data_IF_012231263728
#
_entry.id   IF_012231263728
#
_cell.length_a   1.000
_cell.length_b   1.000
_cell.length_c   1.000
_cell.angle_alpha   90.00
_cell.angle_beta   90.00
_cell.angle_gamma   90.00
#
_symmetry.space_group_name_H-M   'P 1'
#
loop_
_entity.id
_entity.type
_entity.pdbx_description
1 polymer ?
#
# COMPACT_ATOMS: atom_id res chain seq x y z
N UNK A 1 11.54 15.02 3.70
CA UNK A 1 12.74 14.96 3.51
C UNK A 1 13.29 16.07 4.25
N UNK A 2 13.47 17.31 3.82
CA UNK A 2 14.33 18.24 3.73
C UNK A 2 14.20 18.95 5.27
N UNK A 3 12.82 19.09 5.68
CA UNK A 3 12.57 19.36 6.86
C UNK A 3 13.43 18.32 8.12
N UNK A 4 12.80 17.38 7.95
CA UNK A 4 13.52 15.87 8.89
C UNK A 4 15.29 16.02 8.61
N UNK A 5 15.67 16.19 7.71
CA UNK A 5 17.30 16.53 7.59
C UNK A 5 17.90 18.02 8.53
N UNK A 6 17.75 18.69 8.34
CA UNK A 6 17.44 20.13 8.88
C UNK A 6 17.14 20.17 10.25
N UNK A 7 15.92 19.62 10.86
CA UNK A 7 15.73 19.79 11.83
C UNK A 7 14.57 20.82 11.87
N UNK A 8 13.27 20.43 12.80
CA UNK A 8 12.10 21.19 12.61
C UNK A 8 12.29 22.74 12.54
N UNK A 9 13.31 23.33 14.13
CA UNK A 9 13.14 24.48 14.44
C UNK A 9 13.89 25.07 13.15
N UNK A 10 14.81 24.60 12.20
CA UNK A 10 15.36 25.10 11.40
C UNK A 10 14.70 25.55 9.78
N UNK A 11 13.75 23.93 9.70
CA UNK A 11 12.94 24.64 8.94
C UNK A 11 11.97 25.58 8.95
N UNK A 12 10.70 25.80 10.21
CA UNK A 12 10.30 26.46 10.38
C UNK A 12 10.70 27.89 10.10
N UNK A 13 12.21 28.11 10.76
CA UNK A 13 12.88 29.47 10.73
C UNK A 13 12.82 29.78 9.22
N UNK A 14 13.27 29.11 8.59
CA UNK A 14 13.27 29.33 7.23
C UNK A 14 11.98 29.70 6.39
N UNK A 15 10.92 28.86 6.69
CA UNK A 15 9.63 28.85 6.41
C UNK A 15 8.85 30.05 6.43
N UNK A 16 9.24 30.51 7.77
CA UNK A 16 8.60 31.92 8.39
C UNK A 16 9.24 32.97 7.62
N UNK A 17 10.52 33.40 7.05
CA UNK A 17 11.19 33.94 6.38
C UNK A 17 10.91 33.87 5.07
N UNK A 18 10.70 33.30 4.19
CA UNK A 18 10.42 32.92 3.02
C UNK A 18 8.70 33.59 3.00
N UNK A 19 7.72 33.18 4.02
CA UNK A 19 6.13 33.64 3.87
C UNK A 19 6.45 35.32 3.89
N UNK A 20 7.30 35.77 5.17
CA UNK A 20 7.35 36.83 5.39
C UNK A 20 7.79 38.02 3.62
N UNK A 21 9.16 37.33 3.20
CA UNK A 21 9.94 37.53 2.36
C UNK A 21 9.18 38.45 1.03
N UNK A 22 8.11 37.38 0.76
CA UNK A 22 7.32 37.06 -0.40
C UNK A 22 5.43 36.91 -0.15
N UNK A 23 5.26 37.91 1.29
CA UNK A 23 3.62 38.01 1.47
C UNK A 23 3.24 38.45 0.42
N UNK A 24 1.71 38.65 0.17
CA UNK A 24 1.11 39.34 -0.91
C UNK A 24 1.80 39.27 -2.04
N UNK A 25 2.50 38.77 -2.60
CA UNK A 25 3.54 38.69 -3.51
C UNK A 25 3.60 36.91 -3.97
N UNK A 26 4.25 36.76 -5.50
CA UNK A 26 4.64 35.66 -6.25
C UNK A 26 6.15 35.01 -6.00
N UNK A 27 6.56 33.76 -5.60
CA UNK A 27 7.73 33.36 -6.16
C UNK A 27 8.18 32.01 -6.74
N UNK A 28 9.09 32.04 -6.79
CA UNK A 28 9.98 30.77 -7.41
C UNK A 28 10.06 29.79 -6.69
N UNK A 29 10.32 28.72 -6.79
CA UNK A 29 11.12 27.28 -6.18
C UNK A 29 12.69 27.63 -5.47
N UNK A 30 13.41 28.19 -6.51
CA UNK A 30 14.61 28.88 -5.76
C UNK A 30 14.58 29.97 -4.65
N UNK A 31 13.48 30.77 -4.49
CA UNK A 31 13.17 31.45 -3.29
C UNK A 31 12.95 30.94 -2.28
N UNK A 32 12.54 29.85 -2.03
CA UNK A 32 12.06 28.86 -0.79
C UNK A 32 13.66 28.21 -0.53
N UNK A 33 14.12 27.70 -1.90
CA UNK A 33 15.34 26.93 -1.02
C UNK A 33 16.15 28.25 -0.52
N UNK A 34 16.54 29.44 -0.83
CA UNK A 34 17.53 30.56 -0.69
C UNK A 34 17.64 30.78 0.75
N UNK A 35 15.75 30.77 1.39
CA UNK A 35 15.20 31.41 2.35
C UNK A 35 15.73 29.50 3.27
N UNK A 36 15.25 28.58 3.33
CA UNK A 36 15.88 27.15 3.87
C UNK A 36 17.51 27.40 3.98
N UNK A 37 18.58 27.60 2.74
CA UNK A 37 19.73 27.84 2.91
C UNK A 37 20.21 28.78 4.33
N UNK A 38 19.69 29.82 3.92
CA UNK A 38 20.07 31.15 4.94
C UNK A 38 19.48 31.09 6.31
N UNK A 39 18.68 29.91 6.75
CA UNK A 39 18.00 29.25 7.88
C UNK A 39 19.09 28.55 8.26
N UNK A 40 19.53 27.39 7.65
CA UNK A 40 20.69 25.99 8.02
C UNK A 40 21.64 26.76 7.50
N UNK A 41 22.41 27.74 7.05
CA UNK A 41 23.60 27.59 7.20
C UNK A 41 24.47 26.74 6.02
N UNK A 42 23.56 26.14 5.20
CA UNK A 42 24.52 25.04 4.47
C UNK A 42 23.59 25.38 2.96
N UNK A 43 24.32 25.23 1.91
CA UNK A 43 23.60 24.65 0.29
C UNK A 43 22.69 24.49 -0.12
N UNK A 44 20.99 24.09 0.26
CA UNK A 44 20.15 24.24 -0.17
C UNK A 44 19.39 23.67 -0.87
N UNK A 45 20.04 24.77 -2.05
CA UNK A 45 19.34 24.78 -3.33
C UNK A 45 19.96 23.93 -4.11
N UNK A 46 21.24 23.27 -4.41
CA UNK A 46 21.81 22.36 -5.00
C UNK A 46 21.40 21.03 -4.95
N UNK A 47 20.86 20.69 -3.31
CA UNK A 47 20.12 19.39 -2.76
C UNK A 47 18.94 19.48 -3.70
N UNK A 48 18.08 20.42 -3.56
CA UNK A 48 16.82 20.42 -3.96
C UNK A 48 16.63 20.56 -5.42
N UNK A 49 17.81 21.11 -5.98
CA UNK A 49 17.65 21.25 -7.41
C UNK A 49 17.42 19.74 -8.24
N UNK A 50 18.19 18.98 -7.67
CA UNK A 50 18.58 17.62 -8.08
C UNK A 50 17.12 16.36 -7.93
N UNK A 51 16.15 16.79 -6.40
CA UNK A 51 14.93 16.12 -6.30
C UNK A 51 13.90 17.06 -6.99
N UNK A 52 13.88 18.28 -8.32
CA UNK A 52 13.04 18.58 -8.47
C UNK A 52 13.44 18.87 -9.89
N UNK A 53 14.10 18.49 -10.42
CA UNK A 53 14.39 19.03 -12.10
C UNK A 53 14.70 17.60 -12.83
N UNK A 54 14.58 16.38 -12.44
CA UNK A 54 14.38 15.21 -13.25
C UNK A 54 13.66 14.11 -12.01
N UNK A 55 12.92 12.93 -13.55
CA UNK A 55 11.77 12.47 -12.87
C UNK A 55 12.61 11.26 -12.43
N UNK A 56 11.59 10.31 -11.58
CA UNK A 56 12.19 9.42 -10.43
C UNK A 56 12.49 8.96 -9.06
N UNK A 57 12.64 8.46 -8.79
CA UNK A 57 13.28 8.34 -6.70
C UNK A 57 14.73 6.99 -7.14
N UNK A 58 15.34 7.77 -6.05
CA UNK A 58 16.65 6.53 -5.71
C UNK A 58 15.69 5.48 -5.19
N UNK A 59 16.76 4.46 -5.20
CA UNK A 59 17.09 3.08 -4.23
C UNK A 59 18.41 3.29 -3.90
N UNK A 60 18.54 3.21 -2.69
CA UNK A 60 19.88 3.30 -1.63
C UNK A 60 19.94 1.81 -0.91
N UNK A 61 20.84 1.32 -1.47
CA UNK A 61 21.26 0.05 -0.91
C UNK A 61 22.43 -0.06 0.06
N UNK A 62 22.10 -0.69 1.34
CA UNK A 62 22.64 -0.40 2.24
C UNK A 62 23.26 -2.02 2.67
N UNK A 63 24.84 -2.23 2.70
CA UNK A 63 25.61 -3.49 2.59
C UNK A 63 26.26 -3.05 4.50
N UNK A 64 25.84 -4.13 4.87
CA UNK A 64 27.30 -4.19 6.05
C UNK A 64 28.86 -4.48 5.28
N UNK A 65 29.98 -3.37 5.79
CA UNK A 65 31.02 -3.74 5.59
C UNK A 65 31.78 -3.67 7.02
N UNK A 66 32.60 -4.29 7.08
CA UNK A 66 34.25 -4.72 7.89
C UNK A 66 35.27 -3.78 7.49
N UNK A 67 35.30 -2.89 8.40
CA UNK A 67 36.67 -2.35 7.87
C UNK A 67 38.14 -1.69 9.28
N UNK A 68 39.30 -2.43 8.87
CA UNK A 68 39.95 -2.56 10.12
C UNK A 68 39.35 -2.67 11.68
N UNK A 69 38.72 -3.65 11.49
CA UNK A 69 37.73 -3.93 12.66
C UNK A 69 36.86 -3.09 13.51
N UNK A 70 36.78 -2.39 12.47
CA UNK A 70 35.22 -1.60 12.74
C UNK A 70 34.07 -2.05 11.75
N UNK A 71 32.83 -1.38 12.40
CA UNK A 71 31.79 -1.79 11.34
C UNK A 71 31.16 -0.72 10.35
N UNK A 72 31.07 -0.90 9.61
CA UNK A 72 30.69 0.59 8.61
C UNK A 72 29.84 -0.09 7.84
N UNK A 73 28.70 0.50 7.33
CA UNK A 73 27.92 0.53 6.17
C UNK A 73 28.19 1.25 4.67
N UNK A 74 28.05 0.67 3.55
CA UNK A 74 28.50 0.41 2.27
C UNK A 74 26.85 1.19 1.70
N UNK A 75 27.39 2.20 1.41
CA UNK A 75 25.58 2.81 1.12
C UNK A 75 25.82 3.24 -0.67
N UNK A 76 24.98 2.65 -1.40
CA UNK A 76 24.94 2.62 -2.85
C UNK A 76 23.32 3.33 -3.15
N UNK A 77 23.57 4.28 -4.24
CA UNK A 77 22.37 5.26 -4.69
C UNK A 77 22.28 4.52 -5.96
N UNK A 78 21.22 3.94 -6.55
CA UNK A 78 20.60 4.19 -8.31
C UNK A 78 19.11 4.48 -8.51
N UNK A 79 18.86 5.00 -9.55
CA UNK A 79 17.49 5.15 -9.86
C UNK A 79 16.79 3.61 -9.64
N UNK A 80 15.19 4.08 -8.92
CA UNK A 80 14.34 2.86 -8.95
C UNK A 80 13.65 2.83 -10.03
N UNK A 81 13.31 1.62 -10.33
CA UNK A 81 12.30 1.33 -11.39
C UNK A 81 11.40 0.26 -11.20
N UNK A 82 10.14 0.77 -10.64
CA UNK A 82 8.96 -0.52 -10.43
C UNK A 82 9.32 -2.07 -11.33
N UNK A 83 9.80 -1.59 -12.76
CA UNK A 83 9.92 -3.08 -13.44
C UNK A 83 10.42 -3.87 -13.26
N UNK A 84 10.76 -4.74 -12.98
CA UNK A 84 11.63 -5.78 -12.88
C UNK A 84 12.65 -6.26 -13.92
N UNK A 85 12.29 -5.53 -15.27
CA UNK A 85 12.69 -5.88 -16.88
C UNK A 85 13.53 -4.83 -16.73
N UNK A 86 14.20 -3.65 -15.98
CA UNK A 86 14.59 -3.15 -16.01
C UNK A 86 15.83 -3.14 -15.52
N UNK A 87 15.81 -3.67 -14.44
CA UNK A 87 16.72 -4.21 -13.23
C UNK A 87 17.85 -5.19 -14.17
N UNK A 88 17.33 -5.44 -14.99
CA UNK A 88 18.64 -6.92 -16.09
C UNK A 88 18.69 -6.42 -17.23
N UNK A 89 18.78 -5.11 -17.59
CA UNK A 89 18.98 -4.67 -19.12
C UNK A 89 20.23 -3.17 -18.70
N UNK A 90 21.92 -4.01 -18.91
CA UNK A 90 22.50 -2.86 -19.17
C UNK A 90 22.46 -1.78 -19.80
N UNK A 91 21.61 -1.82 -20.86
CA UNK A 91 20.89 -0.41 -21.47
C UNK A 91 20.13 0.79 -20.42
N UNK A 92 19.82 0.13 -19.32
CA UNK A 92 18.67 1.05 -18.63
C UNK A 92 19.77 1.47 -17.25
N UNK A 93 20.78 1.07 -17.25
CA UNK A 93 21.47 2.45 -16.06
C UNK A 93 21.44 3.17 -16.50
N UNK A 94 21.04 4.08 -15.90
CA UNK A 94 20.91 5.64 -15.36
C UNK A 94 22.21 5.75 -14.47
N UNK A 95 22.72 7.03 -15.32
CA UNK A 95 23.96 7.86 -14.52
C UNK A 95 23.11 8.70 -13.33
N UNK A 96 21.84 8.80 -13.30
CA UNK A 96 21.20 9.76 -13.01
C UNK A 96 21.78 9.40 -11.21
N UNK A 97 21.85 10.73 -10.40
CA UNK A 97 21.51 10.76 -8.56
C UNK A 97 21.15 11.73 -8.08
N UNK A 98 21.01 11.62 -6.70
CA UNK A 98 20.76 12.50 -6.27
C UNK A 98 21.53 12.83 -5.47
N UNK A 99 21.62 14.14 -4.67
CA UNK A 99 22.18 14.86 -3.39
C UNK A 99 20.90 13.97 -2.61
N UNK A 100 21.16 12.95 -2.03
CA UNK A 100 20.12 12.37 -0.34
C UNK A 100 21.07 12.82 0.46
N UNK A 101 19.59 13.84 1.63
CA UNK A 101 19.81 14.06 3.25
C UNK A 101 19.86 12.54 3.59
N UNK A 102 20.98 12.00 3.86
CA UNK A 102 20.25 11.00 4.48
C UNK A 102 20.19 10.67 5.61
N UNK A 103 19.61 9.69 6.79
CA UNK A 103 19.08 9.72 8.11
C UNK A 103 19.02 8.07 8.46
N UNK A 104 20.24 7.97 9.07
CA UNK A 104 19.96 6.32 9.42
C UNK A 104 20.15 6.17 10.63
N UNK A 105 19.36 5.02 11.74
CA UNK A 105 19.28 4.32 12.37
C UNK A 105 19.89 3.45 12.77
N UNK A 106 20.84 3.37 13.91
CA UNK A 106 22.21 2.95 14.28
C UNK A 106 21.38 2.34 15.77
N UNK A 107 21.45 0.51 15.68
CA UNK A 107 21.11 0.04 17.45
C UNK A 107 22.57 -0.73 17.93
N UNK A 108 22.98 -0.22 18.86
CA UNK A 108 23.64 -0.74 19.66
C UNK A 108 23.34 -2.86 20.06
N UNK A 109 24.62 -3.47 20.76
CA UNK A 109 23.91 -4.34 21.59
C UNK A 109 23.33 -4.42 22.16
N UNK A 110 23.12 -3.50 22.84
CA UNK A 110 22.33 -3.01 24.51
C UNK A 110 21.34 -2.36 23.75
N UNK A 111 20.64 -2.23 22.58
CA UNK A 111 19.37 -1.72 21.90
C UNK A 111 19.43 -0.07 22.00
N UNK A 112 20.78 0.44 22.46
CA UNK A 112 20.56 2.06 22.88
C UNK A 112 20.72 2.55 21.12
N UNK A 113 19.54 3.76 20.59
CA UNK A 113 19.77 3.75 19.24
C UNK A 113 19.90 5.71 18.96
N UNK A 114 20.62 5.32 18.06
CA UNK A 114 21.57 7.03 17.70
C UNK A 114 21.34 7.09 16.26
N UNK A 115 20.69 8.29 15.68
CA UNK A 115 20.80 8.98 14.59
C UNK A 115 21.91 9.08 14.02
N UNK A 116 22.48 8.48 12.58
CA UNK A 116 23.57 9.30 11.55
C UNK A 116 23.03 9.65 10.50
N UNK A 117 23.93 11.16 10.27
CA UNK A 117 23.06 12.27 9.00
C UNK A 117 24.28 12.35 7.95
N UNK A 118 23.77 12.30 7.13
CA UNK A 118 24.86 12.48 5.81
C UNK A 118 24.28 12.70 4.40
N UNK A 119 24.54 13.73 3.66
CA UNK A 119 24.37 14.38 2.35
C UNK A 119 25.24 13.43 1.16
N UNK A 120 24.56 12.49 0.54
CA UNK A 120 25.09 11.65 -0.56
C UNK A 120 24.66 12.03 -1.67
N UNK A 121 26.29 12.81 -2.06
CA UNK A 121 26.02 13.01 -3.47
C UNK A 121 27.16 11.74 -4.72
N UNK A 122 27.59 11.09 -4.18
CA UNK A 122 28.41 10.38 -4.75
C UNK A 122 27.50 9.15 -5.44
N UNK A 123 28.03 7.97 -5.99
CA UNK A 123 26.61 7.13 -6.39
C UNK A 123 26.82 6.13 -5.22
N UNK A 124 28.42 5.63 -4.28
CA UNK A 124 29.12 5.46 -3.32
C UNK A 124 28.82 6.43 -2.14
N UNK A 125 28.91 5.90 -1.04
CA UNK A 125 29.57 6.28 0.38
C UNK A 125 29.40 5.34 1.26
N UNK A 126 30.41 5.67 1.76
CA UNK A 126 31.03 4.44 3.21
C UNK A 126 30.91 5.51 4.84
N UNK A 127 30.18 4.53 5.38
CA UNK A 127 29.58 5.43 6.53
C UNK A 127 29.88 4.52 8.07
N UNK A 128 31.35 5.02 8.57
CA UNK A 128 31.92 5.04 9.80
C UNK A 128 30.15 4.31 11.00
N UNK A 129 30.31 3.04 11.18
CA UNK A 129 29.03 3.05 12.48
C UNK A 129 30.17 2.72 13.71
N UNK A 130 31.24 3.25 13.44
CA UNK A 130 32.09 3.09 14.99
C UNK A 130 32.85 1.40 15.40
N UNK A 131 32.89 1.29 16.93
CA UNK A 131 33.53 -0.17 17.60
C UNK A 131 32.07 -1.10 17.92
N UNK A 132 32.21 -1.93 17.61
CA UNK A 132 30.89 -2.89 17.91
C UNK A 132 30.19 -3.23 16.47
N UNK A 133 29.36 -4.76 16.47
CA UNK A 133 28.68 -4.85 15.31
C UNK A 133 26.88 -4.10 15.68
N UNK A 134 26.46 -3.20 15.14
CA UNK A 134 25.10 -2.81 15.45
C UNK A 134 24.16 -3.62 15.50
N UNK A 135 23.24 -3.91 16.38
CA UNK A 135 22.12 -4.55 16.58
C UNK A 135 21.16 -4.99 15.51
N UNK A 136 20.68 -3.41 14.73
CA UNK A 136 20.10 -2.84 13.91
C UNK A 136 20.90 -2.04 12.92
N UNK A 137 20.77 -1.70 11.35
CA UNK A 137 20.54 -0.97 11.15
C UNK A 137 19.34 -0.18 9.97
N UNK A 138 18.34 0.77 10.60
CA UNK A 138 17.53 1.14 9.42
C UNK A 138 17.90 2.36 8.60
N UNK A 139 17.89 2.32 7.28
CA UNK A 139 17.61 3.15 6.53
C UNK A 139 17.08 4.33 6.13
N UNK A 140 15.93 4.66 6.54
CA UNK A 140 15.45 6.02 6.06
C UNK A 140 14.50 6.06 7.76
N UNK A 141 15.59 6.69 8.53
CA UNK A 141 14.73 6.90 9.79
C UNK A 141 13.82 7.96 10.18
N UNK A 142 12.58 7.43 10.69
CA UNK A 142 11.10 7.78 10.83
C UNK A 142 10.50 7.98 9.27
N UNK A 143 10.99 7.25 8.32
CA UNK A 143 10.30 7.34 6.56
C UNK A 143 10.77 8.88 6.24
N UNK A 144 11.77 9.74 6.78
CA UNK A 144 11.86 11.40 6.74
C UNK A 144 12.35 11.53 5.55
N UNK A 145 12.82 10.50 4.52
CA UNK A 145 13.62 10.64 3.03
C UNK A 145 12.49 9.59 1.80
N UNK A 146 12.87 10.75 0.86
CA UNK A 146 12.03 10.23 -0.41
C UNK A 146 12.66 9.25 -1.31
N UNK A 147 12.87 8.13 -0.79
CA UNK A 147 13.80 7.28 -1.52
C UNK A 147 13.41 5.83 -0.72
N UNK A 148 13.86 4.99 -1.85
CA UNK A 148 13.67 3.44 -1.36
C UNK A 148 14.88 2.64 -0.60
N UNK A 149 14.32 2.20 0.55
CA UNK A 149 15.81 1.48 0.92
C UNK A 149 15.91 0.11 0.65
N UNK A 150 17.12 -0.30 0.44
CA UNK A 150 17.53 -2.10 0.26
C UNK A 150 18.44 -2.02 1.39
N UNK A 151 18.04 -2.63 2.45
CA UNK A 151 18.69 -3.71 3.37
C UNK A 151 19.16 -4.84 2.62
N UNK A 152 20.55 -5.57 2.50
CA UNK A 152 21.27 -6.62 2.49
C UNK A 152 20.39 -7.79 3.37
N UNK A 153 20.50 -8.84 2.95
CA UNK A 153 19.45 -10.31 3.69
C UNK A 153 20.24 -10.10 5.40
N UNK A 154 21.11 -9.99 5.29
CA UNK A 154 21.50 -9.80 7.10
C UNK A 154 20.76 -8.60 7.92
N UNK A 155 20.73 -7.64 7.25
CA UNK A 155 20.63 -6.08 8.10
C UNK A 155 18.83 -6.13 7.99
N UNK A 156 17.91 -6.96 6.80
CA UNK A 156 16.61 -7.14 6.77
C UNK A 156 15.88 -7.88 8.02
N UNK A 157 16.79 -8.91 8.01
CA UNK A 157 16.72 -9.90 9.06
C UNK A 157 16.90 -9.32 10.88
N UNK A 158 17.78 -8.97 10.57
CA UNK A 158 18.40 -8.19 12.12
C UNK A 158 17.13 -7.16 12.19
N UNK A 159 16.47 -6.59 11.34
CA UNK A 159 15.51 -5.57 11.59
C UNK A 159 14.40 -6.68 11.83
N UNK A 160 13.66 -7.28 11.14
CA UNK A 160 12.49 -8.29 11.61
C UNK A 160 12.60 -8.83 12.87
N UNK A 161 13.77 -9.13 13.61
CA UNK A 161 14.24 -9.82 14.69
C UNK A 161 14.30 -8.45 15.82
N UNK A 162 14.13 -7.53 15.33
CA UNK A 162 14.23 -6.21 16.44
C UNK A 162 13.12 -4.79 15.94
N UNK A 163 11.43 -5.46 15.37
CA UNK A 163 10.19 -5.05 15.16
C UNK A 163 10.06 -3.90 16.45
N UNK A 164 10.51 -4.31 17.86
CA UNK A 164 9.78 -3.37 18.51
C UNK A 164 10.36 -1.88 18.79
N UNK A 165 11.63 -2.00 18.94
CA UNK A 165 12.72 -0.53 18.46
C UNK A 165 12.68 0.23 17.28
N UNK A 166 11.62 -0.24 15.99
CA UNK A 166 11.13 0.61 15.27
C UNK A 166 10.06 1.51 15.29
N UNK A 167 10.22 2.19 15.42
CA UNK A 167 8.66 3.51 15.40
C UNK A 167 7.24 2.49 14.06
N UNK A 168 6.45 2.86 14.55
CA UNK A 168 5.11 2.58 13.84
C UNK A 168 5.33 3.00 12.31
N UNK A 169 5.76 4.08 11.91
CA UNK A 169 6.11 4.59 10.67
C UNK A 169 7.44 3.34 9.36
N UNK A 170 8.40 3.40 10.54
CA UNK A 170 9.48 2.96 10.27
C UNK A 170 9.10 1.27 10.11
N UNK A 171 7.93 0.76 10.81
CA UNK A 171 7.43 -0.49 10.40
C UNK A 171 6.57 -0.55 8.95
N UNK A 172 5.41 0.50 9.00
CA UNK A 172 5.38 0.68 7.84
C UNK A 172 6.17 1.02 6.49
N UNK A 173 7.27 1.73 6.75
CA UNK A 173 8.44 1.80 5.85
C UNK A 173 9.03 0.64 5.05
N UNK A 174 9.53 -0.61 6.41
CA UNK A 174 9.96 -1.83 6.13
C UNK A 174 9.21 -2.35 5.12
N UNK A 175 8.04 -2.68 5.41
CA UNK A 175 7.19 -3.47 4.97
C UNK A 175 6.93 -2.87 3.29
N UNK A 176 6.54 -1.67 2.97
CA UNK A 176 6.47 -1.09 1.43
C UNK A 176 8.01 -0.84 0.63
N UNK A 177 9.10 -0.56 1.64
CA UNK A 177 10.11 -1.03 0.82
C UNK A 177 10.70 -2.02 0.57
N UNK A 178 9.97 -3.16 1.40
CA UNK A 178 10.41 -4.56 0.92
C UNK A 178 9.33 -4.98 -0.25
N UNK A 179 7.96 -4.42 0.03
CA UNK A 179 7.64 -5.25 -1.20
C UNK A 179 7.48 -4.34 -2.45
N UNK A 180 7.94 -3.19 -2.23
CA UNK A 180 8.51 -2.54 -3.76
C UNK A 180 9.37 -3.50 -4.28
N UNK A 181 10.30 -3.84 -3.48
CA UNK A 181 12.02 -4.28 -3.90
C UNK A 181 11.44 -5.59 -4.50
N UNK A 182 10.80 -6.53 -4.06
CA UNK A 182 10.11 -7.90 -4.30
C UNK A 182 9.54 -7.68 -5.51
N UNK A 183 8.67 -6.28 -5.76
CA UNK A 183 7.97 -6.40 -7.53
C UNK A 183 8.86 -5.86 -8.22
N UNK A 184 10.02 -4.81 -7.97
CA UNK A 184 10.98 -4.67 -8.83
C UNK A 184 11.98 -5.90 -9.06
N UNK A 185 11.92 -6.56 -8.54
CA UNK A 185 12.73 -8.09 -8.70
C UNK A 185 13.92 -7.74 -8.07
N UNK A 186 14.14 -6.73 -7.59
CA UNK A 186 15.55 -6.76 -6.54
C UNK A 186 15.64 -8.08 -5.45
N UNK A 187 14.69 -8.15 -4.61
CA UNK A 187 14.46 -9.13 -3.92
C UNK A 187 13.49 -10.48 -3.90
N UNK A 188 13.89 -11.57 -3.66
CA UNK A 188 13.17 -12.51 -3.65
C UNK A 188 11.59 -12.40 -2.72
N UNK A 189 10.56 -12.82 -3.49
CA UNK A 189 9.47 -12.91 -2.53
C UNK A 189 9.24 -13.33 -0.68
N UNK A 190 9.89 -14.85 -1.44
CA UNK A 190 10.41 -15.36 0.41
C UNK A 190 10.72 -13.96 0.98
N UNK A 191 11.72 -13.02 0.90
CA UNK A 191 12.18 -12.14 1.93
C UNK A 191 11.08 -11.14 2.43
N UNK A 192 10.06 -10.98 1.64
CA UNK A 192 9.02 -10.28 2.29
C UNK A 192 8.04 -10.89 2.78
N UNK A 193 7.66 -11.81 2.69
CA UNK A 193 6.64 -13.31 3.32
C UNK A 193 7.32 -13.06 4.95
N UNK A 194 8.82 -13.79 4.91
CA UNK A 194 9.43 -13.61 6.08
C UNK A 194 9.48 -12.61 7.13
N UNK A 195 9.38 -11.54 6.53
CA UNK A 195 9.30 -10.05 7.17
C UNK A 195 7.71 -9.74 7.66
N UNK A 196 6.25 -10.18 7.07
CA UNK A 196 5.09 -9.98 7.04
C UNK A 196 4.74 -10.93 8.04
N UNK A 197 5.56 -12.40 7.67
CA UNK A 197 5.08 -13.33 9.20
C UNK A 197 6.04 -12.75 10.50
N UNK A 198 6.75 -12.09 10.66
CA UNK A 198 7.57 -11.71 11.84
C UNK A 198 6.42 -10.72 12.46
N UNK A 199 5.65 -9.73 11.98
CA UNK A 199 4.75 -8.88 12.36
C UNK A 199 3.72 -9.89 12.93
N UNK A 200 3.34 -10.76 12.99
CA UNK A 200 1.87 -11.72 13.68
C UNK A 200 1.82 -11.36 15.25
N UNK A 201 2.79 -10.54 15.96
CA UNK A 201 2.35 -9.73 17.30
C UNK A 201 2.02 -8.36 17.19
N UNK A 202 2.08 -7.69 15.70
CA UNK A 202 1.87 -6.38 15.41
C UNK A 202 0.73 -5.64 16.34
N UNK A 203 1.04 -4.68 17.11
CA UNK A 203 -0.11 -3.86 17.85
C UNK A 203 -0.64 -2.81 17.08
N UNK A 204 0.35 -2.00 16.45
CA UNK A 204 0.51 -0.93 15.60
C UNK A 204 -0.98 -1.13 14.73
N UNK A 205 -2.31 -0.50 14.75
CA UNK A 205 -2.99 -0.45 13.39
C UNK A 205 -2.49 -0.42 12.40
N UNK A 206 -1.74 0.54 12.21
CA UNK A 206 -1.49 1.52 10.76
C UNK A 206 -0.89 0.58 9.88
N UNK A 207 0.04 -0.57 10.79
CA UNK A 207 0.96 -1.47 10.31
C UNK A 207 0.71 -2.64 9.46
N UNK A 208 -0.80 -3.23 10.23
CA UNK A 208 -1.09 -4.10 9.99
C UNK A 208 -2.46 -4.11 8.86
N UNK A 209 -2.44 -2.47 8.38
CA UNK A 209 -3.00 -2.03 7.68
C UNK A 209 -2.50 -1.79 6.25
N UNK A 210 -1.04 -1.28 6.43
CA UNK A 210 0.27 -1.75 5.95
C UNK A 210 0.53 -3.09 5.18
N UNK A 211 -0.27 -3.82 6.07
CA UNK A 211 0.26 -5.66 5.34
C UNK A 211 -0.60 -5.58 4.54
N UNK A 212 -1.73 -4.87 4.72
CA UNK A 212 -3.42 -5.63 3.50
C UNK A 212 -2.80 -5.81 2.37
N UNK A 213 -2.91 -4.57 1.71
CA UNK A 213 -2.55 -4.15 0.52
C UNK A 213 -1.92 -5.23 -0.30
N UNK A 214 -0.16 -5.58 -0.47
CA UNK A 214 0.24 -6.28 -0.32
C UNK A 214 0.14 -7.83 0.09
N UNK A 215 -0.14 -8.70 1.34
CA UNK A 215 -0.68 -9.31 1.12
C UNK A 215 -2.37 -9.63 0.30
N UNK A 216 -2.79 -9.18 0.43
CA UNK A 216 -4.18 -9.01 -0.99
C UNK A 216 -4.10 -9.27 -2.36
N UNK A 217 -2.43 -8.48 -2.88
CA UNK A 217 -2.10 -8.85 -4.13
C UNK A 217 -1.58 -10.07 -4.21
N UNK A 218 -0.69 -10.71 -2.96
CA UNK A 218 0.08 -11.79 -2.98
C UNK A 218 -1.01 -13.22 -3.08
N UNK A 219 -2.32 -12.87 -2.26
CA UNK A 219 -3.50 -13.69 -2.66
C UNK A 219 -4.05 -13.73 -3.40
N UNK A 220 -4.06 -12.32 -4.13
CA UNK A 220 -5.44 -12.50 -5.26
C UNK A 220 -4.82 -12.74 -6.48
N UNK A 221 -3.90 -12.07 -6.82
CA UNK A 221 -2.74 -12.08 -7.89
C UNK A 221 -1.78 -13.01 -8.17
N UNK A 222 -1.18 -13.21 -7.10
CA UNK A 222 0.28 -14.17 -7.15
C UNK A 222 0.39 -15.56 -6.85
N UNK A 223 -0.85 -15.56 -5.85
CA UNK A 223 -1.17 -17.19 -5.87
C UNK A 223 -2.10 -17.81 -6.87
N UNK A 224 -2.75 -17.41 -7.99
CA UNK A 224 -3.29 -17.52 -8.84
C UNK A 224 -1.89 -18.25 -10.16
N UNK A 225 -0.61 -17.68 -10.09
CA UNK A 225 0.05 -17.71 -10.75
C UNK A 225 0.88 -18.91 -10.07
N UNK A 226 0.83 -19.20 -8.90
CA UNK A 226 1.92 -19.76 -8.06
C UNK A 226 1.22 -21.59 -8.28
N UNK A 227 -0.14 -21.35 -8.82
CA UNK A 227 -0.68 -22.88 -8.70
C UNK A 227 -1.90 -23.18 -8.22
N UNK A 228 -2.42 -24.09 -8.29
CA UNK A 228 -3.87 -24.77 -7.64
C UNK A 228 -3.70 -24.61 -6.23
N UNK A 229 -5.13 -24.51 -5.31
CA UNK A 229 -4.32 -24.26 -3.37
C UNK A 229 -3.49 -23.13 -3.34
N UNK A 230 -2.77 -22.73 -4.07
CA UNK A 230 -1.93 -21.70 -3.00
C UNK A 230 -2.49 -20.36 -2.92
N UNK A 231 -3.71 -19.68 -3.42
CA UNK A 231 -4.28 -18.64 -2.81
C UNK A 231 -5.07 -19.28 -1.31
N UNK A 232 -5.35 -20.64 -0.78
CA UNK A 232 -6.27 -21.37 0.27
C UNK A 232 -4.87 -20.89 1.13
N UNK A 233 -4.01 -21.08 0.43
CA UNK A 233 -2.52 -21.71 1.80
C UNK A 233 -2.39 -20.25 2.42
N UNK A 234 -2.36 -19.20 1.05
CA UNK A 234 -1.66 -17.60 1.91
C UNK A 234 -2.79 -17.46 2.84
N UNK A 235 -4.30 -17.76 1.99
CA UNK A 235 -5.01 -17.45 3.80
C UNK A 235 -5.00 -17.91 4.72
N UNK A 236 -4.50 -19.31 5.02
CA UNK A 236 -4.79 -20.05 5.82
C UNK A 236 -3.63 -19.75 6.63
N UNK A 237 -2.27 -19.41 6.25
CA UNK A 237 -1.18 -18.77 6.87
C UNK A 237 -1.31 -17.29 7.79
N UNK A 238 -2.31 -16.77 6.66
CA UNK A 238 -2.22 -15.71 7.41
C UNK A 238 -3.64 -15.34 8.71
N UNK A 239 -4.23 -16.82 8.44
CA UNK A 239 -5.65 -16.57 9.48
C UNK A 239 -4.55 -17.38 10.48
N UNK A 240 -4.01 -18.64 10.72
CA UNK A 240 -2.81 -18.52 11.25
C UNK A 240 -1.89 -18.01 12.59
N UNK A 241 -1.18 -16.83 11.07
CA UNK A 241 -0.33 -15.95 11.96
C UNK A 241 -1.29 -15.13 12.96
N UNK A 242 -2.37 -13.96 12.22
CA UNK A 242 -2.93 -12.91 12.79
C UNK A 242 -4.32 -13.27 13.69
N UNK A 243 -4.63 -14.31 12.81
CA UNK A 243 -5.89 -14.74 14.11
C UNK A 243 -5.91 -14.84 15.60
N UNK A 244 -4.51 -15.29 16.26
CA UNK A 244 -4.31 -15.35 18.25
C UNK A 244 -4.72 -13.82 18.35
N UNK A 245 -3.86 -13.53 17.74
CA UNK A 245 -4.26 -11.29 18.46
C UNK A 245 -5.79 -11.02 17.76
N UNK A 246 -6.48 -11.43 17.13
CA UNK A 246 -7.55 -11.22 17.38
C UNK A 246 -8.71 -12.20 18.05
N UNK A 247 -8.76 -13.12 18.56
CA UNK A 247 -9.33 -13.95 19.46
C UNK A 247 -8.87 -13.94 20.85
N UNK A 248 -7.67 -12.68 20.94
CA UNK A 248 -7.44 -12.47 22.22
C UNK A 248 -7.99 -10.87 22.76
N UNK A 249 -8.19 -10.22 21.65
CA UNK A 249 -9.04 -8.80 21.80
C UNK A 249 -10.72 -9.34 21.32
N UNK A 250 -11.22 -9.84 20.79
CA UNK A 250 -12.47 -10.14 20.39
C UNK A 250 -13.26 -9.52 19.73
N UNK A 251 -14.84 -9.32 20.01
CA UNK A 251 -15.48 -8.13 18.77
C UNK A 251 -15.58 -7.51 19.71
N UNK A 252 -16.21 -7.65 21.12
CA UNK A 252 -16.58 -6.29 21.83
C UNK A 252 -15.23 -5.21 22.88
N UNK A 253 -15.61 -3.97 22.21
CA UNK A 253 -14.74 -3.28 23.11
C UNK A 253 -14.94 -3.50 25.02
N UNK A 254 -13.79 -3.29 25.62
CA UNK A 254 -13.97 -3.63 27.04
C UNK A 254 -14.69 -1.91 27.58
N UNK A 255 -14.84 -1.90 28.73
CA UNK A 255 -14.86 -0.33 29.14
C UNK A 255 -13.67 -0.02 29.18
N UNK A 256 -13.73 1.41 28.52
CA UNK A 256 -12.67 2.38 28.96
C UNK A 256 -11.14 1.52 27.99
N UNK A 257 -11.52 0.97 27.09
CA UNK A 257 -10.43 0.43 26.39
C UNK A 257 -9.79 1.54 25.21
N UNK A 258 -8.37 1.70 25.09
CA UNK A 258 -7.49 3.12 24.01
C UNK A 258 -8.33 2.52 23.09
N UNK A 259 -8.55 3.98 21.99
CA UNK A 259 -8.80 3.81 20.65
C UNK A 259 -7.84 2.92 19.74
N UNK A 260 -6.68 3.02 20.42
CA UNK A 260 -6.04 2.01 19.49
C UNK A 260 -6.10 0.86 19.37
N UNK A 261 -6.25 -0.16 21.11
CA UNK A 261 -6.75 -1.08 20.63
C UNK A 261 -8.21 -1.32 20.01
N UNK A 262 -9.08 -0.65 19.78
CA UNK A 262 -10.07 0.05 19.03
C UNK A 262 -10.18 -0.33 17.37
N UNK A 263 -9.13 0.08 17.21
CA UNK A 263 -8.61 0.67 15.78
C UNK A 263 -7.84 -0.90 15.14
N UNK A 264 -7.34 -1.21 16.41
CA UNK A 264 -6.23 -2.48 16.13
C UNK A 264 -7.35 -3.93 15.75
N UNK A 265 -8.37 -3.93 16.47
CA UNK A 265 -9.05 -5.04 16.27
C UNK A 265 -9.76 -4.36 14.67
N UNK A 266 -10.46 -3.41 14.32
CA UNK A 266 -10.88 -2.99 13.04
C UNK A 266 -9.62 -3.14 12.20
N UNK A 267 -8.79 -3.31 12.14
CA UNK A 267 -7.56 -3.78 11.15
C UNK A 267 -7.26 -5.09 11.07
N UNK A 268 -7.56 -6.03 12.53
CA UNK A 268 -7.41 -7.43 11.85
C UNK A 268 -8.56 -7.85 11.56
N UNK A 269 -9.79 -7.39 11.75
CA UNK A 269 -11.32 -8.18 11.06
C UNK A 269 -10.61 -7.40 9.82
N UNK A 270 -10.23 -6.29 9.26
CA UNK A 270 -9.84 -6.42 8.10
C UNK A 270 -9.18 -7.20 7.35
N UNK A 271 -7.78 -7.14 7.86
CA UNK A 271 -6.90 -8.24 7.48
C UNK A 271 -7.48 -9.73 7.53
N UNK A 272 -8.29 -10.84 8.49
CA UNK A 272 -8.68 -11.77 8.61
C UNK A 272 -9.77 -11.93 7.75
N UNK A 273 -10.21 -11.16 7.31
CA UNK A 273 -11.46 -10.91 6.83
C UNK A 273 -11.87 -10.46 5.24
N UNK A 274 -11.00 -9.48 4.96
CA UNK A 274 -10.88 -9.16 3.17
C UNK A 274 -9.97 -10.08 3.00
N UNK A 275 -8.62 -10.33 3.50
CA UNK A 275 -7.77 -10.99 2.63
C UNK A 275 -7.24 -12.46 3.03
N UNK A 276 -7.33 -12.73 4.32
CA UNK A 276 -8.01 -14.15 4.74
C UNK A 276 -9.12 -14.68 4.59
N UNK A 277 -9.85 -14.30 4.30
CA UNK A 277 -11.33 -15.00 4.44
C UNK A 277 -11.59 -15.52 5.60
N UNK A 278 -11.42 -15.45 6.75
CA UNK A 278 -11.12 -16.46 7.34
C UNK A 278 -12.94 -16.87 7.98
N UNK A 279 -13.31 -17.78 8.17
CA UNK A 279 -14.23 -17.90 8.35
C UNK A 279 -15.42 -17.83 9.55
N UNK A 280 -14.48 -17.80 10.58
CA UNK A 280 -15.24 -17.28 12.07
C UNK A 280 -15.66 -15.93 11.87
N UNK A 281 -14.38 -15.01 11.21
CA UNK A 281 -15.09 -12.97 10.72
C UNK A 281 -15.99 -13.10 9.87
N UNK A 282 -16.17 -13.85 8.98
CA UNK A 282 -16.92 -13.64 7.50
C UNK A 282 -18.89 -14.17 8.49
N UNK A 283 -19.06 -15.49 9.23
CA UNK A 283 -19.87 -15.50 9.79
C UNK A 283 -20.31 -14.57 11.03
N UNK A 284 -19.41 -14.00 11.83
CA UNK A 284 -19.66 -13.46 13.37
C UNK A 284 -19.92 -11.96 12.49
N UNK A 285 -19.46 -10.97 11.04
CA UNK A 285 -19.41 -10.07 10.59
C UNK A 285 -21.04 -9.91 9.62
N UNK A 286 -21.80 -11.44 9.24
CA UNK A 286 -23.15 -11.35 8.70
C UNK A 286 -24.26 -11.52 10.03
N UNK A 287 -23.57 -11.90 11.25
CA UNK A 287 -24.58 -11.68 12.12
C UNK A 287 -24.72 -10.56 13.01
N UNK A 288 -23.28 -9.77 12.87
CA UNK A 288 -23.14 -8.04 13.42
C UNK A 288 -23.83 -7.16 12.85
N UNK A 289 -24.01 -7.17 11.29
CA UNK A 289 -24.61 -7.17 10.12
C UNK A 289 -25.95 -6.61 10.34
N UNK A 290 -26.90 -8.10 10.51
CA UNK A 290 -28.23 -8.30 11.05
C UNK A 290 -28.54 -6.97 12.18
N UNK A 291 -27.81 -7.34 13.11
CA UNK A 291 -27.75 -6.11 14.73
C UNK A 291 -27.66 -4.45 14.05
N UNK A 292 -26.56 -4.49 13.55
CA UNK A 292 -26.43 -3.00 13.21
C UNK A 292 -27.94 -2.59 12.39
N UNK A 293 -28.35 -3.64 11.35
CA UNK A 293 -29.70 -2.81 10.73
C UNK A 293 -30.77 -2.53 11.80
N UNK A 294 -30.71 -3.58 12.73
CA UNK A 294 -31.84 -2.92 13.65
C UNK A 294 -31.55 -1.48 14.43
N UNK A 295 -30.48 -2.08 15.19
CA UNK A 295 -29.81 -0.64 15.87
C UNK A 295 -27.97 -0.28 15.18
N UNK A 296 -27.93 1.24 15.17
CA UNK A 296 -27.20 1.57 14.40
C UNK A 296 -25.63 1.32 15.41
N UNK A 297 -26.22 1.74 16.70
CA UNK A 297 -24.90 1.40 17.82
C UNK A 297 -24.92 0.42 18.61
N UNK A 298 -25.04 -0.98 17.81
CA UNK A 298 -25.35 -2.27 18.07
C UNK A 298 -23.81 -2.78 17.94
N UNK A 299 -22.80 -2.31 17.37
CA UNK A 299 -21.92 -2.42 17.04
C UNK A 299 -20.75 -1.16 17.23
N UNK A 300 -19.66 -1.58 17.77
CA UNK A 300 -18.66 -0.29 17.65
C UNK A 300 -18.19 0.38 16.20
N UNK A 301 -18.26 1.83 16.27
CA UNK A 301 -18.42 2.33 15.00
C UNK A 301 -16.72 2.24 14.15
N UNK A 302 -15.81 1.69 14.75
CA UNK A 302 -14.66 1.27 13.90
C UNK A 302 -14.70 0.16 13.22
N UNK A 303 -15.62 -0.63 13.43
CA UNK A 303 -15.88 -1.99 13.01
C UNK A 303 -17.34 -1.94 11.84
N UNK A 304 -17.65 -0.90 11.61
CA UNK A 304 -18.93 -0.98 11.21
C UNK A 304 -18.59 -1.23 9.76
N UNK A 305 -18.07 -0.34 9.18
CA UNK A 305 -17.26 -0.34 7.68
C UNK A 305 -17.21 -1.80 7.19
N UNK A 306 -15.94 -2.22 7.85
CA UNK A 306 -15.87 -3.97 7.63
C UNK A 306 -16.60 -4.78 8.02
N UNK A 307 -17.88 -4.65 8.96
CA UNK A 307 -18.72 -5.34 8.72
C UNK A 307 -19.50 -5.58 8.12
N UNK A 308 -20.27 -4.01 7.23
CA UNK A 308 -21.09 -4.28 6.25
C UNK A 308 -20.16 -4.71 4.98
N UNK A 309 -18.95 -4.57 4.95
CA UNK A 309 -18.66 -4.70 3.67
C UNK A 309 -17.88 -6.42 3.48
N UNK A 310 -17.76 -6.97 4.61
CA UNK A 310 -18.15 -8.35 5.12
C UNK A 310 -18.74 -9.25 4.93
N UNK A 311 -20.09 -8.76 5.44
CA UNK A 311 -21.58 -9.29 5.33
C UNK A 311 -21.89 -9.56 3.36
N UNK A 312 -21.27 -8.48 2.54
CA UNK A 312 -22.03 -8.21 1.53
C UNK A 312 -21.39 -9.54 0.76
N UNK A 313 -20.28 -9.60 1.17
CA UNK A 313 -19.42 -10.89 0.54
C UNK A 313 -19.96 -12.25 -0.02
N UNK A 314 -20.78 -12.84 1.31
CA UNK A 314 -21.50 -13.89 1.60
C UNK A 314 -22.76 -13.20 1.66
N UNK A 315 -23.37 -12.53 0.95
CA UNK A 315 -24.51 -11.92 1.16
C UNK A 315 -25.23 -12.40 0.09
N UNK A 316 -26.97 -12.98 0.53
CA UNK A 316 -27.77 -13.38 -0.61
C UNK A 316 -28.49 -12.20 -1.22
N UNK A 317 -29.81 -12.36 -1.77
CA UNK A 317 -30.42 -11.55 -1.89
C UNK A 317 -31.72 -10.90 -1.08
N UNK A 318 -31.75 -11.04 0.09
CA UNK A 318 -32.46 -10.97 1.23
C UNK A 318 -31.43 -9.49 1.58
N UNK A 319 -30.33 -10.13 1.76
CA UNK A 319 -29.15 -9.11 2.24
C UNK A 319 -28.86 -7.68 1.17
N UNK A 320 -29.10 -8.16 0.17
CA UNK A 320 -28.43 -7.28 -1.00
C UNK A 320 -29.77 -6.10 -0.79
N UNK A 321 -31.20 -6.80 -0.68
CA UNK A 321 -32.47 -5.62 -0.86
C UNK A 321 -32.12 -4.97 0.88
N UNK A 322 -32.38 -5.99 1.30
CA UNK A 322 -31.64 -4.88 3.22
C UNK A 322 -30.78 -3.96 2.62
N UNK A 323 -29.52 -3.86 2.42
CA UNK A 323 -28.72 -2.83 1.78
C UNK A 323 -28.96 -1.83 0.83
N UNK A 324 -29.65 -2.47 -0.21
CA UNK A 324 -29.96 -0.94 -0.96
C UNK A 324 -31.25 -0.67 0.04
N UNK A 325 -32.58 -1.44 0.53
CA UNK A 325 -33.13 -0.09 1.05
C UNK A 325 -32.32 0.77 2.29
N UNK A 326 -31.25 -0.04 2.96
CA UNK A 326 -30.34 1.07 3.96
C UNK A 326 -29.78 2.14 2.98
N UNK A 327 -29.49 2.30 1.99
CA UNK A 327 -29.12 2.63 1.23
C UNK A 327 -29.63 4.32 1.03
N UNK A 328 -31.07 4.01 0.62
CA UNK A 328 -32.07 4.06 0.33
C UNK A 328 -32.28 5.42 1.03
N UNK A 329 -32.82 4.91 2.08
CA UNK A 329 -33.20 5.36 3.54
C UNK A 329 -32.00 5.95 4.53
N UNK A 330 -30.80 6.32 3.87
CA UNK A 330 -29.48 6.43 4.91
C UNK A 330 -29.88 7.80 5.52
N UNK A 331 -29.78 8.16 6.37
CA UNK A 331 -29.68 9.72 7.14
C UNK A 331 -28.65 10.48 6.75
N UNK A 332 -27.22 10.25 6.66
CA UNK A 332 -26.05 10.98 6.32
C UNK A 332 -25.51 10.35 5.26
N UNK A 333 -24.92 11.39 4.28
CA UNK A 333 -23.96 10.98 3.02
C UNK A 333 -22.95 9.82 3.22
N UNK A 334 -22.48 9.83 4.82
CA UNK A 334 -21.62 8.93 4.96
C UNK A 334 -22.22 7.53 5.02
N UNK A 335 -23.12 6.99 5.83
CA UNK A 335 -24.31 5.95 5.93
C UNK A 335 -24.44 5.34 4.53
N UNK A 336 -24.67 6.34 3.73
CA UNK A 336 -25.68 6.37 2.80
C UNK A 336 -24.36 5.77 1.41
N UNK A 337 -22.97 5.88 1.52
CA UNK A 337 -21.83 5.78 0.72
C UNK A 337 -21.58 4.69 1.35
N UNK A 338 -21.50 4.42 2.63
CA UNK A 338 -21.36 3.07 3.11
C UNK A 338 -22.41 2.02 2.30
N UNK A 339 -23.49 1.50 2.41
CA UNK A 339 -24.12 1.06 2.14
C UNK A 339 -24.17 0.50 0.43
N UNK A 340 -24.08 1.83 -0.05
CA UNK A 340 -23.84 2.22 -1.85
C UNK A 340 -22.60 1.07 -2.15
N UNK A 341 -21.27 1.30 -1.38
CA UNK A 341 -20.10 0.77 -1.53
C UNK A 341 -19.97 -0.65 -1.60
N UNK A 342 -20.64 -1.09 -0.45
CA UNK A 342 -21.02 -2.73 -0.16
C UNK A 342 -21.55 -3.69 -0.79
N UNK A 343 -22.80 -3.31 -1.62
CA UNK A 343 -23.59 -3.72 -2.84
C UNK A 343 -22.22 -4.12 -4.08
N UNK A 344 -21.66 -3.31 -3.83
CA UNK A 344 -20.21 -3.47 -4.57
C UNK A 344 -19.28 -5.09 -4.45
N UNK A 345 -19.52 -5.67 -3.34
CA UNK A 345 -18.88 -6.87 -2.58
C UNK A 345 -19.48 -7.94 -2.76
N UNK A 346 -20.61 -7.83 -3.35
CA UNK A 346 -21.76 -8.74 -3.12
C UNK A 346 -21.07 -9.85 -4.52
N UNK A 347 -20.60 -11.25 -4.83
CA UNK A 347 -20.19 -11.82 -5.51
C UNK A 347 -21.63 -12.60 -6.73
N UNK A 348 -22.26 -12.96 -5.94
CA UNK A 348 -23.44 -13.83 -6.90
C UNK A 348 -23.27 -13.19 -7.82
N UNK A 349 -23.48 -14.03 -9.06
CA UNK A 349 -23.24 -13.21 -10.02
C UNK A 349 -24.75 -11.96 -10.54
N UNK A 350 -25.53 -12.74 -10.31
CA UNK A 350 -27.29 -12.41 -9.84
C UNK A 350 -26.83 -10.60 -9.44
N UNK A 351 -26.53 -10.55 -8.38
CA UNK A 351 -26.14 -9.28 -7.69
C UNK A 351 -25.06 -8.43 -7.96
N UNK A 352 -24.57 -9.25 -8.61
CA UNK A 352 -23.36 -7.83 -9.27
C UNK A 352 -24.19 -7.52 -10.27
N UNK A 353 -24.59 -8.05 -11.03
CA UNK A 353 -25.22 -7.36 -12.56
C UNK A 353 -26.67 -6.52 -11.95
N UNK A 354 -26.66 -6.39 -10.71
CA UNK A 354 -28.22 -5.82 -10.09
C UNK A 354 -26.94 -4.27 -9.58
N UNK A 355 -25.85 -5.07 -8.76
CA UNK A 355 -25.04 -3.66 -8.20
C UNK A 355 -24.90 -2.54 -9.84
N UNK A 356 -24.15 -3.85 -11.06
CA UNK A 356 -24.06 -3.13 -12.14
C UNK A 356 -25.02 -2.21 -12.98
N UNK A 357 -26.46 -2.30 -12.65
CA UNK A 357 -27.56 -1.54 -13.09
C UNK A 357 -27.71 -0.74 -12.47
N UNK A 358 -27.50 -0.37 -11.45
CA UNK A 358 -27.55 0.98 -10.42
C UNK A 358 -26.60 2.02 -11.05
N UNK A 359 -25.48 1.64 -12.00
CA UNK A 359 -24.97 2.62 -11.95
C UNK A 359 -25.05 3.52 -13.53
N UNK A 360 -26.56 2.95 -13.92
CA UNK A 360 -27.06 3.59 -15.01
C UNK A 360 -28.37 4.21 -14.97
N UNK A 361 -28.67 4.26 -13.59
CA UNK A 361 -29.92 4.89 -12.94
C UNK A 361 -29.36 6.01 -11.83
N UNK A 362 -30.38 7.03 -11.52
CA UNK A 362 -30.23 8.01 -10.80
C UNK A 362 -30.13 8.04 -9.35
N UNK A 363 -30.34 6.59 -8.96
CA UNK A 363 -30.26 6.40 -7.59
C UNK A 363 -28.70 6.61 -7.19
N UNK A 364 -27.83 6.19 -7.84
CA UNK A 364 -26.59 6.40 -7.59
C UNK A 364 -25.97 8.05 -7.87
N UNK A 365 -25.48 8.52 -7.04
CA UNK A 365 -24.81 10.15 -7.34
C UNK A 365 -23.92 9.84 -8.72
N UNK A 366 -23.67 10.87 -9.73
CA UNK A 366 -22.89 11.05 -10.57
C UNK A 366 -21.15 10.71 -10.29
N UNK A 367 -21.26 11.84 -8.86
CA UNK A 367 -19.40 11.31 -8.44
C UNK A 367 -19.27 10.12 -7.72
N UNK A 368 -20.19 8.87 -7.55
CA UNK A 368 -20.02 7.54 -7.26
C UNK A 368 -19.82 6.56 -8.08
N UNK A 369 -20.80 7.01 -9.48
CA UNK A 369 -20.62 5.94 -10.50
C UNK A 369 -19.30 5.05 -10.43
N UNK A 370 -18.37 6.02 -11.09
CA UNK A 370 -16.91 5.62 -11.02
C UNK A 370 -16.52 4.66 -9.98
N UNK A 371 -16.89 5.40 -8.69
CA UNK A 371 -16.58 4.71 -7.44
C UNK A 371 -16.68 3.40 -6.96
N UNK A 372 -18.20 2.77 -7.27
CA UNK A 372 -18.64 1.53 -7.46
C UNK A 372 -18.30 0.77 -8.82
N UNK A 373 -17.72 1.38 -10.02
CA UNK A 373 -16.98 0.64 -10.81
C UNK A 373 -16.12 0.10 -10.74
N UNK A 374 -15.23 0.98 -9.99
CA UNK A 374 -13.86 0.80 -9.46
C UNK A 374 -13.81 -0.80 -8.53
N UNK A 375 -14.79 -0.23 -7.44
CA UNK A 375 -14.61 -1.60 -6.49
C UNK A 375 -15.15 -2.68 -6.90
N UNK A 376 -16.22 -2.80 -8.38
CA UNK A 376 -16.05 -3.83 -9.02
C UNK A 376 -15.42 -4.58 -9.32
N UNK A 377 -14.77 -3.92 -10.12
CA UNK A 377 -13.06 -3.83 -11.13
C UNK A 377 -12.34 -4.69 -9.88
N UNK A 378 -12.26 -4.37 -8.70
CA UNK A 378 -11.40 -4.90 -7.73
C UNK A 378 -12.11 -5.91 -7.32
N UNK A 379 -13.30 -6.37 -7.05
CA UNK A 379 -13.95 -7.71 -6.57
C UNK A 379 -13.69 -9.13 -7.37
N UNK A 380 -12.85 -10.05 -7.08
CA UNK A 380 -12.32 -10.88 -7.72
C UNK A 380 -13.22 -12.26 -8.45
N UNK A 381 -14.42 -11.67 -7.51
CA UNK A 381 -15.96 -12.62 -8.44
C UNK A 381 -16.59 -11.41 -9.45
N UNK A 382 -16.59 -10.48 -9.37
CA UNK A 382 -17.38 -9.33 -9.93
C UNK A 382 -16.31 -8.88 -11.55
N UNK A 383 -15.41 -8.39 -11.60
CA UNK A 383 -14.39 -7.99 -11.90
C UNK A 383 -14.59 -8.37 -13.90
N UNK A 384 -14.67 -9.53 -14.11
CA UNK A 384 -14.86 -9.93 -15.32
C UNK A 384 -16.19 -9.22 -16.10
N UNK A 385 -17.11 -9.49 -15.44
CA UNK A 385 -18.65 -8.89 -15.27
C UNK A 385 -18.83 -7.52 -15.29
N UNK A 386 -17.97 -7.02 -14.67
CA UNK A 386 -17.88 -5.50 -14.37
C UNK A 386 -17.23 -5.16 -15.64
N UNK A 387 -16.06 -5.71 -16.20
CA UNK A 387 -15.47 -5.10 -17.55
C UNK A 387 -16.52 -5.12 -18.68
N UNK A 388 -17.47 -6.29 -19.00
CA UNK A 388 -18.04 -6.72 -19.50
C UNK A 388 -19.05 -5.73 -19.91
N UNK A 389 -19.70 -5.40 -18.63
CA UNK A 389 -20.91 -4.02 -18.56
C UNK A 389 -20.26 -2.80 -18.97
N UNK A 390 -19.11 -2.40 -18.25
CA UNK A 390 -18.49 -1.10 -18.56
C UNK A 390 -18.13 -1.24 -20.13
N UNK A 391 -17.59 -1.96 -21.13
CA UNK A 391 -17.39 -1.64 -22.23
C UNK A 391 -18.93 -1.91 -23.38
N UNK A 392 -20.00 -2.74 -22.42
CA UNK A 392 -21.26 -2.81 -23.92
C UNK A 392 -21.86 -1.18 -23.53
N UNK A 393 -21.44 -0.57 -22.53
CA UNK A 393 -22.60 0.92 -22.01
C UNK A 393 -21.67 1.70 -22.11
N UNK A 394 -20.44 1.95 -22.23
CA UNK A 394 -19.17 2.90 -21.94
C UNK A 394 -20.08 4.14 -22.48
N UNK A 395 -20.55 4.65 -23.39
CA UNK A 395 -21.25 5.43 -24.19
C UNK A 395 -22.19 6.21 -23.05
N UNK A 396 -22.78 5.51 -21.99
CA UNK A 396 -23.85 6.10 -20.93
C UNK A 396 -23.25 6.24 -19.74
N UNK A 397 -22.26 5.20 -19.20
CA UNK A 397 -21.50 5.63 -18.16
C UNK A 397 -21.00 6.71 -18.64
N UNK A 398 -20.09 6.78 -19.44
CA UNK A 398 -19.09 8.07 -19.62
C UNK A 398 -19.97 9.42 -19.66
N UNK A 399 -21.19 9.16 -20.39
CA UNK A 399 -22.03 10.45 -20.05
C UNK A 399 -22.15 11.05 -18.51
N UNK A 400 -22.50 10.08 -17.50
CA UNK A 400 -22.72 10.42 -16.38
C UNK A 400 -21.70 10.76 -15.71
N UNK A 401 -20.38 10.17 -15.82
CA UNK A 401 -19.38 10.70 -14.81
C UNK A 401 -18.63 11.89 -15.45
N UNK A 402 -17.56 12.62 -14.69
CA UNK A 402 -16.80 13.74 -14.75
C UNK A 402 -15.68 13.22 -15.73
N UNK A 403 -15.29 14.11 -16.54
CA UNK A 403 -13.94 13.31 -17.13
C UNK A 403 -13.08 13.00 -16.23
N UNK A 404 -12.50 13.46 -15.23
CA UNK A 404 -11.48 13.29 -13.99
C UNK A 404 -11.72 11.86 -13.57
N UNK A 405 -13.23 11.74 -13.46
CA UNK A 405 -13.54 10.03 -12.97
C UNK A 405 -13.55 8.93 -14.05
N UNK A 406 -13.81 9.31 -15.11
CA UNK A 406 -13.61 8.67 -15.83
C UNK A 406 -11.72 7.91 -16.16
N UNK A 407 -11.13 8.97 -15.43
CA UNK A 407 -9.80 8.31 -15.59
C UNK A 407 -9.65 7.30 -14.49
N UNK A 408 -10.23 7.76 -13.40
CA UNK A 408 -10.22 6.83 -12.18
C UNK A 408 -10.11 4.86 -12.78
N UNK A 409 -11.39 4.83 -13.57
CA UNK A 409 -11.86 3.94 -13.73
C UNK A 409 -11.02 3.09 -15.03
N UNK A 410 -9.89 3.88 -15.95
CA UNK A 410 -8.93 3.04 -16.38
C UNK A 410 -7.86 3.06 -15.63
N UNK A 411 -7.91 3.72 -14.70
CA UNK A 411 -6.76 3.26 -13.46
C UNK A 411 -6.70 1.98 -13.05
N UNK A 412 -8.25 1.79 -12.78
CA UNK A 412 -8.37 0.60 -12.01
C UNK A 412 -8.90 -0.56 -13.13
N UNK A 413 -8.61 -0.71 -14.21
CA UNK A 413 -8.80 -2.12 -15.06
C UNK A 413 -7.35 -2.98 -14.79
N UNK A 414 -6.38 -2.77 -14.48
CA UNK A 414 -5.71 -3.55 -14.08
C UNK A 414 -5.76 -4.57 -13.38
N UNK A 415 -6.69 -4.46 -12.36
CA UNK A 415 -7.35 -5.12 -11.43
C UNK A 415 -8.09 -6.17 -12.43
N UNK A 416 -8.34 -6.62 -13.77
CA UNK A 416 -8.65 -7.50 -14.25
C UNK A 416 -7.82 -8.94 -14.18
N UNK A 417 -6.04 -8.13 -14.70
CA UNK A 417 -5.35 -9.02 -14.79
C UNK A 417 -5.02 -9.47 -16.19
N UNK A 418 -3.58 -9.37 -16.46
CA UNK A 418 -2.48 -9.54 -17.41
C UNK A 418 -3.41 -10.08 -18.99
N UNK A 419 -4.56 -10.67 -18.28
CA UNK A 419 -5.07 -11.08 -20.01
C UNK A 419 -5.76 -10.68 -20.35
N UNK A 420 -6.19 -9.22 -20.03
CA UNK A 420 -6.94 -8.18 -20.75
C UNK A 420 -6.13 -7.21 -21.28
N UNK A 421 -4.61 -6.92 -20.90
CA UNK A 421 -3.93 -6.07 -21.12
C UNK A 421 -4.11 -5.96 -22.76
N UNK A 422 -4.43 -6.65 -23.49
CA UNK A 422 -4.56 -6.23 -25.05
C UNK A 422 -6.16 -5.59 -25.44
N UNK A 423 -6.78 -6.06 -24.62
CA UNK A 423 -8.53 -5.72 -25.09
C UNK A 423 -8.56 -4.68 -24.02
N UNK A 424 -7.92 -3.96 -23.11
CA UNK A 424 -8.07 -2.56 -22.87
C UNK A 424 -7.20 -1.39 -23.68
N UNK A 425 -6.39 -2.06 -23.66
CA UNK A 425 -5.72 -1.27 -24.90
C UNK A 425 -6.72 -1.13 -26.28
N UNK A 426 -6.86 -1.82 -26.89
CA UNK A 426 -7.74 -2.45 -27.75
C UNK A 426 -9.33 -0.98 -27.96
N UNK A 427 -9.93 -1.77 -26.75
CA UNK A 427 -10.93 -0.63 -26.20
C UNK A 427 -10.69 0.82 -25.80
N UNK A 428 -10.03 1.21 -25.19
CA UNK A 428 -9.40 2.77 -25.63
C UNK A 428 -9.03 3.54 -26.23
N UNK A 429 -8.43 2.88 -27.52
CA UNK A 429 -7.90 3.19 -28.60
C UNK A 429 -9.14 3.47 -29.73
N UNK A 430 -10.17 2.67 -29.45
CA UNK A 430 -11.72 3.01 -29.97
C UNK A 430 -12.13 4.04 -29.49
N UNK A 431 -12.03 4.12 -28.26
CA UNK A 431 -12.72 5.19 -27.14
C UNK A 431 -11.98 5.59 -26.38
N UNK A 432 -11.54 6.85 -27.20
CA UNK A 432 -10.30 7.84 -26.83
C UNK A 432 -11.23 8.78 -25.45
N UNK A 433 -10.45 9.00 -24.37
CA UNK A 433 -10.49 9.84 -23.84
C UNK A 433 -10.11 11.46 -23.37
N UNK A 434 -10.46 12.30 -23.78
CA UNK A 434 -9.69 13.72 -24.10
C UNK A 434 -8.78 14.14 -22.78
N UNK A 435 -8.94 13.83 -21.66
CA UNK A 435 -7.93 13.51 -20.27
C UNK A 435 -7.45 12.43 -19.70
N UNK A 436 -7.32 11.42 -20.61
CA UNK A 436 -7.52 9.97 -19.91
C UNK A 436 -6.27 9.31 -20.69
N UNK A 437 -5.23 10.05 -21.48
CA UNK A 437 -4.30 9.35 -22.21
C UNK A 437 -2.98 8.86 -21.28
N UNK A 438 -2.78 9.59 -19.94
CA UNK A 438 -1.47 9.10 -19.02
C UNK A 438 -2.85 8.52 -18.44
N UNK A 439 -3.69 8.30 -17.75
CA UNK A 439 -4.44 6.68 -17.20
C UNK A 439 -4.13 5.65 -17.90
N UNK A 440 -4.77 5.57 -19.08
CA UNK A 440 -4.20 4.67 -20.27
C UNK A 440 -2.83 3.89 -20.08
N UNK A 441 -2.20 4.68 -20.56
CA UNK A 441 -0.57 4.23 -20.76
C UNK A 441 0.01 3.81 -19.36
N UNK A 442 -0.22 4.67 -18.13
CA UNK A 442 -0.17 3.64 -16.93
C UNK A 442 -0.62 2.65 -16.64
N UNK A 443 -1.88 2.32 -17.02
CA UNK A 443 -3.04 1.28 -16.98
C UNK A 443 -2.14 -0.24 -17.81
N UNK A 444 -1.63 0.47 -18.59
CA UNK A 444 -0.96 -0.79 -19.64
C UNK A 444 0.52 -0.71 -18.72
N UNK A 445 1.24 0.39 -18.60
CA UNK A 445 2.42 -0.68 -18.05
C UNK A 445 1.92 -1.01 -16.55
N UNK A 446 0.93 -1.06 -15.40
CA UNK A 446 0.74 -1.45 -14.97
C UNK A 446 0.36 -3.43 -14.90
N UNK A 447 -0.48 -2.94 -15.96
CA UNK A 447 -0.14 -4.89 -16.32
C UNK A 447 0.62 -5.29 -17.17
N UNK A 448 1.90 -4.72 -17.76
CA UNK A 448 2.88 -5.17 -17.99
C UNK A 448 3.69 -5.47 -16.81
N UNK A 449 4.24 -4.51 -15.61
CA UNK A 449 4.56 -4.49 -14.45
C UNK A 449 4.11 -6.07 -13.59
N UNK A 450 3.00 -6.10 -13.72
CA UNK A 450 2.03 -7.46 -13.21
C UNK A 450 2.91 -8.85 -13.76
N UNK A 451 2.78 -8.94 -15.00
CA UNK A 451 2.91 -10.01 -15.60
C UNK A 451 4.66 -9.85 -15.28
N UNK A 452 5.46 -9.40 -15.88
CA UNK A 452 6.60 -9.29 -14.79
C UNK A 452 6.55 -10.05 -13.47
N UNK A 453 6.08 -8.99 -12.30
CA UNK A 453 6.24 -9.79 -11.49
C UNK A 453 6.05 -11.00 -11.29
N UNK A 454 4.52 -11.54 -11.78
CA UNK A 454 4.19 -13.01 -11.47
C UNK A 454 4.89 -14.22 -12.05
N UNK A 455 5.75 -13.58 -13.25
CA UNK A 455 6.52 -14.84 -13.72
C UNK A 455 7.65 -14.52 -12.95
N UNK A 456 7.95 -13.57 -12.01
CA UNK A 456 9.50 -13.52 -11.29
C UNK A 456 9.13 -14.55 -10.14
N UNK A 457 8.12 -14.02 -9.58
CA UNK A 457 8.08 -14.88 -8.13
C UNK A 457 6.96 -15.84 -7.94
N UNK A 458 6.20 -15.84 -8.57
CA UNK A 458 5.12 -17.33 -8.62
C UNK A 458 6.03 -18.64 -8.32
N UNK A 459 7.21 -19.19 -8.53
CA UNK A 459 8.05 -19.83 -7.96
C UNK A 459 8.62 -20.09 -6.55
N UNK A 460 8.90 -18.81 -6.06
CA UNK A 460 9.28 -18.34 -4.71
C UNK A 460 8.11 -18.47 -3.80
N UNK A 461 6.95 -18.10 -4.17
CA UNK A 461 5.71 -18.38 -3.33
C UNK A 461 5.44 -19.89 -3.11
N UNK A 462 5.38 -20.61 -4.29
CA UNK A 462 5.19 -21.80 -4.24
C UNK A 462 6.08 -22.15 -2.95
N UNK A 463 7.16 -22.34 -3.49
CA UNK A 463 8.90 -22.97 -2.65
C UNK A 463 8.41 -22.76 -1.27
N UNK A 464 8.01 -21.49 -0.75
CA UNK A 464 7.49 -20.70 0.92
C UNK A 464 6.79 -20.94 1.30
N UNK A 465 5.36 -21.96 0.57
CA UNK A 465 4.21 -22.44 1.23
C UNK A 465 5.10 -23.56 1.38
N UNK A 466 5.43 -24.64 0.37
CA UNK A 466 5.85 -25.70 0.40
C UNK A 466 6.82 -26.08 2.08
N UNK A 467 7.47 -25.10 2.01
CA UNK A 467 8.70 -25.13 3.62
C UNK A 467 7.75 -24.73 4.62
N UNK A 468 6.75 -24.42 4.45
CA UNK A 468 5.52 -24.48 5.98
C UNK A 468 4.81 -25.94 6.51
N UNK A 469 4.81 -27.22 4.87
CA UNK A 469 3.80 -27.65 5.15
C UNK A 469 2.33 -27.27 4.71
N UNK A 470 1.50 -28.41 4.50
CA UNK A 470 0.12 -27.92 4.29
C UNK A 470 -0.64 -28.25 5.87
N UNK A 471 -1.73 -27.21 5.78
CA UNK A 471 -2.19 -26.88 7.39
C UNK A 471 -2.55 -28.61 7.97
N UNK A 472 -2.81 -29.00 8.83
CA UNK A 472 -3.26 -30.05 9.58
C UNK A 472 -4.50 -30.09 8.80
N UNK A 473 -5.17 -31.15 8.05
CA UNK A 473 -6.58 -30.92 7.64
C UNK A 473 -7.27 -31.38 8.80
#
# INVERSE_FOLDING_TARGET
>A
MLGHYLGAKTFQKGVRAYIRRHRESNAKAADLWRALGEAAGEPVDPIMRGWVEQEGLPVLSLRRSTKAGRSALSLRQERFYADPRHAQSSRTRSSQRWPIPWVGRVADAKGRVRTVRRVLTAATANVDLGAGVPAFVYGNADEGGFFRVQHDPALLRALAEHLPLLSAVERMGLVDHQWALVRAGRAPIASFLDLADAFGAEEEPDVLVALRGPLGFVEDRLAVAAGAGAGERVRDWIAARFGPAFVELGWEARPEEPDEVRLRRAALVGLLGDVAEWPPILAAAAERFERYLERRDAIDPNLTDPVVQLAARAGDAARFDAMLAAFESAPTPQERRRFLFALAEFRAPKLVDRALALCLTDRVPTQDVAFVLVRLLSNRDARERAWAFVTKRWSRLVRRMPPMLAARLVEATPALGPSYRREVASFFRAHPLPTGGRAVEQALERFDLETAFCKLAAKGLARWLDARGAPPG
#
